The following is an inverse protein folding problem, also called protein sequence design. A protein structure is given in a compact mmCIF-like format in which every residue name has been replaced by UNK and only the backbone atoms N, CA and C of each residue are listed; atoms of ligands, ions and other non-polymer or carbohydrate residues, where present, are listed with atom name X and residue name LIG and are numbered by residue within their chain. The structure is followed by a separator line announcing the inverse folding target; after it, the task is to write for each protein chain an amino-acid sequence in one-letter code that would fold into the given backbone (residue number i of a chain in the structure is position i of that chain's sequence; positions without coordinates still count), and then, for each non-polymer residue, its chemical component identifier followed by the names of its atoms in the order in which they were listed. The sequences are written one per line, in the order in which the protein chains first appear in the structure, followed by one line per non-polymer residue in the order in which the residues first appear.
data_IF_334042722708
#
_entry.id   IF_334042722708
#
_cell.length_a   1.000
_cell.length_b   1.000
_cell.length_c   1.000
_cell.angle_alpha   90.00
_cell.angle_beta   90.00
_cell.angle_gamma   90.00
#
_symmetry.space_group_name_H-M   'P 1'
#
loop_
_entity.id
_entity.type
_entity.pdbx_description
1 polymer ?
#
# COMPACT_ATOMS: atom_id res chain seq x y z
N UNK A 1 4.47 33.93 -5.31
CA UNK A 1 4.94 34.01 -6.89
C UNK A 1 5.81 32.25 -7.18
N UNK A 2 5.50 31.99 -7.82
CA UNK A 2 5.79 30.62 -8.21
C UNK A 2 6.66 30.96 -9.31
N UNK A 3 8.23 30.83 -8.94
CA UNK A 3 9.69 30.24 -9.64
C UNK A 3 9.21 29.76 -11.16
N UNK A 4 8.94 30.33 -12.30
CA UNK A 4 9.37 29.33 -13.47
C UNK A 4 10.32 29.25 -13.64
N UNK A 5 10.88 27.84 -13.71
CA UNK A 5 12.43 27.88 -13.90
C UNK A 5 13.00 28.16 -15.02
N UNK A 6 14.50 28.95 -15.55
CA UNK A 6 14.87 29.10 -17.05
C UNK A 6 14.93 27.92 -17.72
N UNK A 7 14.88 26.93 -17.05
CA UNK A 7 15.27 25.44 -17.65
C UNK A 7 14.20 24.49 -18.34
N UNK A 8 14.42 24.05 -19.14
CA UNK A 8 13.02 23.26 -20.05
C UNK A 8 13.59 21.96 -18.85
N UNK A 9 12.09 21.32 -18.76
CA UNK A 9 11.64 19.67 -18.75
C UNK A 9 11.21 19.15 -19.54
N UNK A 10 11.29 18.25 -20.48
CA UNK A 10 10.90 17.03 -21.31
C UNK A 10 10.59 16.09 -20.90
N UNK A 11 9.21 15.62 -20.20
CA UNK A 11 8.71 14.31 -19.96
C UNK A 11 8.09 13.85 -21.05
N UNK A 12 8.68 12.45 -21.45
CA UNK A 12 8.60 11.17 -22.25
C UNK A 12 7.96 10.33 -21.83
N UNK A 13 6.75 9.61 -21.69
CA UNK A 13 5.72 8.64 -20.95
C UNK A 13 6.09 7.65 -22.80
N UNK A 14 6.95 6.74 -21.96
CA UNK A 14 7.44 5.21 -22.90
C UNK A 14 6.00 4.16 -22.58
N UNK A 15 5.92 4.09 -23.54
CA UNK A 15 4.50 2.97 -23.27
C UNK A 15 5.13 1.67 -23.57
N UNK A 16 5.19 0.67 -23.08
CA UNK A 16 5.95 -0.74 -23.34
C UNK A 16 4.43 -1.89 -23.09
N UNK A 17 4.18 -2.23 -24.79
CA UNK A 17 3.20 -3.55 -24.66
C UNK A 17 3.96 -4.72 -24.64
N UNK A 18 3.27 -4.85 -23.48
CA UNK A 18 3.65 -6.51 -23.63
C UNK A 18 2.38 -7.44 -23.48
N UNK A 19 2.40 -8.77 -24.04
CA UNK A 19 1.68 -9.78 -24.51
C UNK A 19 1.32 -10.35 -23.12
N UNK A 20 -0.12 -10.22 -22.73
CA UNK A 20 -0.21 -10.97 -21.58
C UNK A 20 -0.17 -12.51 -21.58
N UNK A 21 0.07 -13.06 -21.96
CA UNK A 21 0.13 -14.62 -22.20
C UNK A 21 1.93 -15.04 -21.36
N UNK A 22 2.67 -13.81 -21.76
CA UNK A 22 3.84 -13.96 -21.74
C UNK A 22 4.25 -13.98 -19.64
N UNK A 23 3.53 -12.83 -19.34
CA UNK A 23 3.49 -12.61 -17.80
C UNK A 23 2.49 -12.88 -16.82
N UNK A 24 1.18 -13.77 -17.24
CA UNK A 24 -0.05 -14.32 -16.49
C UNK A 24 0.57 -14.98 -15.55
N UNK A 25 1.23 -15.68 -15.92
CA UNK A 25 1.40 -17.14 -14.51
C UNK A 25 2.16 -16.14 -13.28
N UNK A 26 3.59 -15.14 -13.71
CA UNK A 26 4.04 -14.31 -12.82
C UNK A 26 3.24 -13.34 -12.10
N UNK A 27 1.98 -12.84 -12.69
CA UNK A 27 1.12 -11.96 -11.95
C UNK A 27 0.17 -12.62 -11.24
N UNK A 28 -0.25 -13.54 -11.35
CA UNK A 28 -0.88 -14.37 -10.87
C UNK A 28 -0.26 -15.08 -9.30
N UNK A 29 1.12 -15.03 -9.39
CA UNK A 29 1.86 -15.50 -8.20
C UNK A 29 2.30 -14.35 -6.83
N UNK A 30 1.54 -12.86 -7.68
CA UNK A 30 1.88 -11.61 -6.74
C UNK A 30 1.25 -11.72 -5.62
N UNK A 31 1.25 -11.64 -4.20
CA UNK A 31 0.58 -11.82 -2.82
C UNK A 31 -0.23 -10.34 -3.03
N UNK A 32 -0.87 -10.72 -2.40
CA UNK A 32 -2.53 -9.78 -2.72
C UNK A 32 -1.97 -8.56 -1.84
N UNK A 33 -2.28 -7.07 -1.83
CA UNK A 33 -1.76 -6.22 -1.68
C UNK A 33 -0.33 -6.09 -1.59
N UNK A 34 0.25 -6.57 -2.79
CA UNK A 34 1.93 -6.00 -2.57
C UNK A 34 2.20 -5.83 -3.72
N UNK A 35 2.34 -3.92 -3.76
CA UNK A 35 2.38 -3.17 -4.77
C UNK A 35 3.94 -3.39 -5.15
N UNK A 36 5.07 -3.92 -4.37
CA UNK A 36 6.35 -4.70 -4.88
C UNK A 36 6.17 -5.63 -5.99
N UNK A 37 5.44 -6.37 -5.28
CA UNK A 37 5.10 -7.69 -6.28
C UNK A 37 4.62 -7.30 -7.99
N UNK A 38 4.38 -6.44 -8.27
CA UNK A 38 3.93 -6.06 -9.67
C UNK A 38 5.35 -5.11 -10.01
N UNK A 39 6.18 -4.38 -9.22
CA UNK A 39 6.89 -3.59 -9.94
C UNK A 39 8.28 -4.92 -9.94
N UNK A 40 8.17 -6.16 -9.20
CA UNK A 40 9.48 -7.40 -8.99
C UNK A 40 9.05 -7.91 -10.62
N UNK A 41 7.49 -7.96 -11.18
CA UNK A 41 7.34 -8.76 -12.32
C UNK A 41 7.58 -7.95 -13.48
N UNK A 42 7.40 -6.56 -13.10
CA UNK A 42 7.44 -5.83 -14.26
C UNK A 42 9.24 -5.24 -14.59
N UNK A 43 9.92 -5.77 -13.54
CA UNK A 43 11.14 -4.32 -13.51
C UNK A 43 12.04 -5.20 -14.90
N UNK A 44 12.36 -5.67 -15.49
CA UNK A 44 13.06 -6.28 -16.58
C UNK A 44 12.97 -5.95 -17.57
N UNK A 45 11.40 -6.15 -17.71
CA UNK A 45 10.81 -5.21 -19.27
C UNK A 45 11.15 -3.88 -18.90
N UNK A 46 10.96 -2.79 -18.11
CA UNK A 46 11.32 -1.68 -17.88
C UNK A 46 12.62 -1.18 -17.87
N UNK A 47 13.44 -2.37 -17.54
CA UNK A 47 14.70 -1.83 -17.83
C UNK A 47 15.53 -2.13 -19.06
N UNK A 48 14.85 -3.21 -19.90
CA UNK A 48 15.46 -3.23 -21.42
C UNK A 48 14.68 -2.02 -21.96
N UNK A 49 14.06 -1.29 -21.60
CA UNK A 49 13.00 -0.54 -22.35
C UNK A 49 13.56 0.91 -22.25
N UNK A 50 14.58 0.96 -21.02
CA UNK A 50 15.56 2.11 -20.66
C UNK A 50 16.92 2.27 -21.37
N UNK A 51 17.10 0.98 -21.75
CA UNK A 51 18.24 0.66 -22.39
C UNK A 51 18.86 2.11 -23.32
N UNK A 52 18.37 2.38 -24.50
CA UNK A 52 18.33 3.43 -25.73
C UNK A 52 18.56 4.84 -24.70
N UNK A 53 17.82 5.08 -23.94
CA UNK A 53 17.64 6.29 -23.20
C UNK A 53 19.17 6.83 -21.69
N UNK A 54 20.16 5.19 -21.51
CA UNK A 54 20.85 5.67 -21.04
C UNK A 54 22.34 6.23 -21.14
N UNK A 55 22.92 7.10 -20.51
CA UNK A 55 24.00 7.86 -20.62
C UNK A 55 24.21 8.38 -19.62
N UNK A 56 26.07 8.68 -19.94
CA UNK A 56 26.76 9.64 -18.86
C UNK A 56 25.69 10.78 -17.91
N UNK A 57 25.69 11.10 -16.89
CA UNK A 57 24.79 11.66 -15.96
C UNK A 57 23.16 11.42 -15.69
N UNK A 58 23.28 10.28 -15.86
CA UNK A 58 21.91 9.40 -15.36
C UNK A 58 21.17 9.51 -14.10
N UNK A 59 20.23 10.01 -13.77
CA UNK A 59 19.65 9.77 -12.23
C UNK A 59 18.64 8.56 -12.73
N UNK A 60 18.53 7.60 -12.30
CA UNK A 60 17.37 6.63 -12.37
C UNK A 60 16.76 6.46 -10.33
N UNK A 61 15.45 6.37 -10.66
CA UNK A 61 14.62 6.99 -9.04
C UNK A 61 13.92 5.10 -9.45
N UNK A 62 14.13 4.81 -7.77
CA UNK A 62 13.37 3.87 -7.60
C UNK A 62 12.35 4.41 -6.43
N UNK A 63 11.26 3.86 -6.15
CA UNK A 63 10.60 3.75 -4.97
C UNK A 63 11.58 3.43 -3.95
N UNK A 64 11.39 1.68 -4.35
CA UNK A 64 11.73 0.45 -3.31
C UNK A 64 13.47 0.60 -3.68
N UNK A 65 13.67 -0.20 -2.55
CA UNK A 65 15.23 -0.47 -1.91
C UNK A 65 15.30 -1.71 -2.19
N UNK A 66 14.35 -2.46 -1.17
CA UNK A 66 14.95 -3.87 -0.85
C UNK A 66 14.89 -4.30 -2.17
N UNK A 67 16.45 -5.32 -2.69
CA UNK A 67 16.35 -6.10 -3.58
C UNK A 67 16.39 -5.61 -5.30
N UNK A 68 15.17 -4.44 -5.49
CA UNK A 68 15.38 -3.80 -6.75
C UNK A 68 16.56 -2.97 -7.06
N UNK A 69 16.95 -2.49 -6.13
CA UNK A 69 18.38 -1.39 -6.61
C UNK A 69 19.31 -2.45 -7.29
N UNK A 70 19.57 -3.63 -6.26
CA UNK A 70 20.45 -4.16 -7.00
C UNK A 70 20.68 -4.76 -8.53
N UNK A 71 18.83 -5.48 -9.00
CA UNK A 71 18.55 -5.75 -10.23
C UNK A 71 18.68 -4.38 -11.02
N UNK A 72 18.48 -3.05 -10.53
CA UNK A 72 19.10 -2.60 -11.41
C UNK A 72 20.44 -1.67 -11.73
N UNK A 73 21.41 -1.98 -10.59
CA UNK A 73 22.87 -1.87 -10.61
C UNK A 73 23.31 -2.48 -11.42
N UNK A 74 22.74 -4.07 -11.13
CA UNK A 74 23.54 -5.26 -12.16
C UNK A 74 23.49 -5.08 -13.65
N UNK A 75 21.89 -4.43 -13.98
CA UNK A 75 21.83 -4.05 -14.96
C UNK A 75 22.65 -3.30 -16.13
N UNK A 76 22.53 -2.28 -15.27
CA UNK A 76 23.51 -1.15 -15.55
C UNK A 76 25.14 -1.31 -15.81
N UNK A 77 25.52 -2.01 -14.97
CA UNK A 77 26.67 -2.70 -14.80
C UNK A 77 27.28 -3.85 -16.38
N UNK A 78 26.10 -4.29 -16.64
CA UNK A 78 26.47 -5.21 -17.79
C UNK A 78 26.20 -4.39 -19.09
N UNK A 79 25.75 -3.11 -18.52
CA UNK A 79 25.96 -2.53 -20.27
C UNK A 79 27.36 -1.56 -20.15
N UNK A 80 28.29 -1.90 -19.09
CA UNK A 80 29.05 -1.21 -18.98
C UNK A 80 29.37 0.28 -18.54
N UNK A 81 28.08 0.47 -18.08
CA UNK A 81 28.38 2.09 -17.09
C UNK A 81 28.98 1.75 -15.72
N UNK A 82 29.41 2.84 -15.31
CA UNK A 82 29.93 2.81 -14.07
C UNK A 82 28.99 3.46 -12.95
N UNK A 83 28.06 2.86 -12.04
CA UNK A 83 26.90 3.21 -11.07
C UNK A 83 27.97 3.30 -10.04
N UNK A 84 26.51 4.07 -8.73
CA UNK A 84 26.61 4.37 -7.53
C UNK A 84 25.47 4.40 -6.82
N UNK A 85 25.15 4.29 -5.25
CA UNK A 85 23.55 3.98 -4.88
C UNK A 85 23.72 5.28 -3.78
N UNK A 86 22.23 5.67 -3.96
CA UNK A 86 22.04 7.51 -3.06
C UNK A 86 20.73 6.74 -2.09
N UNK A 87 21.15 5.95 -1.41
CA UNK A 87 19.86 4.78 -0.75
C UNK A 87 19.98 4.84 0.42
N UNK A 88 18.79 5.64 1.61
CA UNK A 88 18.93 5.38 2.65
C UNK A 88 20.34 6.07 3.72
N UNK A 89 21.45 5.53 4.38
CA UNK A 89 22.64 6.66 4.92
C UNK A 89 23.52 6.70 3.87
N UNK A 90 23.91 5.81 2.65
CA UNK A 90 25.41 5.67 1.43
C UNK A 90 24.49 7.23 0.73
N UNK A 91 25.70 7.77 1.06
CA UNK A 91 26.13 9.12 0.73
C UNK A 91 26.89 8.76 -0.59
N UNK A 92 28.08 8.15 -0.45
CA UNK A 92 28.95 7.80 -1.60
C UNK A 92 28.79 8.03 -2.69
N UNK A 93 27.84 7.47 -3.57
CA UNK A 93 27.27 7.23 -5.00
C UNK A 93 26.82 8.91 -4.97
N UNK A 94 26.71 9.50 -4.41
CA UNK A 94 26.49 11.00 -4.67
C UNK A 94 27.43 11.52 -5.16
N UNK A 95 28.34 11.61 -3.71
CA UNK A 95 29.60 12.39 -4.27
C UNK A 95 30.13 12.18 -5.62
N UNK A 96 30.04 10.78 -5.76
CA UNK A 96 30.93 10.09 -6.66
C UNK A 96 30.47 10.64 -8.19
N UNK A 97 29.10 10.31 -8.12
CA UNK A 97 28.13 11.04 -9.50
C UNK A 97 28.72 12.68 -9.87
N UNK A 98 28.53 13.60 -8.59
CA UNK A 98 28.82 15.09 -8.79
C UNK A 98 30.05 15.19 -9.39
N UNK A 99 31.09 14.47 -8.87
CA UNK A 99 32.56 14.67 -9.08
C UNK A 99 32.50 13.90 -10.44
N UNK A 100 31.64 13.06 -11.35
CA UNK A 100 31.79 12.62 -12.77
C UNK A 100 32.70 11.41 -12.37
N UNK A 101 32.67 10.99 -11.28
CA UNK A 101 33.62 9.53 -10.94
C UNK A 101 32.92 8.50 -11.56
N UNK A 102 31.11 8.34 -11.74
CA UNK A 102 30.56 7.14 -12.26
C UNK A 102 29.62 7.83 -13.27
N UNK A 103 28.96 7.15 -13.99
CA UNK A 103 28.13 7.36 -15.06
C UNK A 103 26.96 7.83 -14.39
N UNK A 104 26.46 6.92 -13.66
CA UNK A 104 24.81 6.52 -13.33
C UNK A 104 24.28 6.67 -12.17
N UNK A 105 23.82 7.76 -11.27
CA UNK A 105 23.19 7.36 -10.51
C UNK A 105 21.97 7.24 -10.06
N UNK A 106 22.05 5.65 -8.82
CA UNK A 106 20.51 4.77 -8.38
C UNK A 106 20.18 5.66 -7.08
N UNK A 107 19.51 6.20 -7.04
CA UNK A 107 18.22 6.59 -5.95
C UNK A 107 17.25 6.07 -5.35
N UNK A 108 16.97 6.44 -4.71
CA UNK A 108 15.49 6.52 -3.53
C UNK A 108 14.86 7.43 -3.40
N UNK A 109 13.89 7.88 -2.27
CA UNK A 109 13.30 8.59 -1.65
C UNK A 109 14.43 9.93 -1.35
N UNK A 110 15.44 9.83 -0.53
CA UNK A 110 16.81 10.80 -0.02
C UNK A 110 17.11 12.00 -1.38
N UNK A 111 16.87 10.90 -2.26
CA UNK A 111 17.44 12.38 -3.22
C UNK A 111 16.15 13.33 -3.23
N UNK A 112 14.58 13.09 -3.06
CA UNK A 112 13.62 14.51 -2.98
C UNK A 112 13.91 15.66 -1.48
N UNK A 113 14.98 14.81 -0.65
CA UNK A 113 14.95 15.90 0.36
C UNK A 113 15.98 16.03 0.97
N UNK A 114 17.17 16.96 0.43
CA UNK A 114 18.06 17.32 0.57
C UNK A 114 19.38 17.24 -0.12
N UNK A 115 19.19 16.78 -0.95
CA UNK A 115 20.10 16.92 -2.18
C UNK A 115 20.38 17.88 -2.88
N UNK A 116 21.74 18.54 -2.96
CA UNK A 116 21.96 20.09 -4.13
C UNK A 116 22.89 18.90 -4.88
N UNK A 117 23.56 20.34 -5.93
CA UNK A 117 24.58 19.58 -6.74
C UNK A 117 24.46 18.81 -8.26
N UNK A 118 23.18 18.20 -8.00
CA UNK A 118 22.74 16.91 -8.73
C UNK A 118 22.55 17.50 -10.37
N UNK A 119 21.82 19.03 -10.55
CA UNK A 119 21.77 19.60 -11.57
C UNK A 119 23.34 19.72 -12.26
N UNK A 120 24.28 20.66 -12.03
CA UNK A 120 25.51 20.84 -12.57
C UNK A 120 25.66 19.48 -13.25
N UNK A 121 25.20 18.01 -13.05
CA UNK A 121 26.24 16.73 -13.79
C UNK A 121 24.64 16.19 -14.74
N UNK A 122 23.63 16.01 -13.68
CA UNK A 122 22.30 14.76 -14.19
C UNK A 122 21.38 15.68 -15.35
N UNK A 123 20.89 15.34 -16.78
CA UNK A 123 20.49 16.02 -17.88
C UNK A 123 19.60 14.73 -18.05
N UNK A 124 19.17 13.60 -17.44
CA UNK A 124 18.54 12.31 -18.13
C UNK A 124 17.94 11.77 -16.41
N UNK A 125 16.62 12.05 -15.90
CA UNK A 125 16.47 11.61 -15.24
C UNK A 125 15.11 10.03 -15.38
N UNK A 126 15.29 9.17 -15.25
CA UNK A 126 14.22 7.62 -15.49
C UNK A 126 13.61 7.49 -14.14
N UNK A 127 12.27 8.28 -13.50
CA UNK A 127 11.98 7.45 -12.36
C UNK A 127 11.49 5.53 -12.55
N UNK A 128 12.09 4.76 -12.83
CA UNK A 128 11.74 3.22 -13.14
C UNK A 128 10.58 3.14 -12.87
N UNK A 129 10.58 3.07 -10.90
CA UNK A 129 10.07 2.96 -10.01
C UNK A 129 9.04 4.48 -9.27
N UNK A 130 8.33 4.75 -9.99
CA UNK A 130 7.31 6.05 -9.52
C UNK A 130 7.07 5.99 -8.01
N UNK A 131 7.27 7.49 -7.49
CA UNK A 131 6.62 7.80 -6.00
C UNK A 131 5.48 7.55 -5.91
N UNK A 132 5.00 7.68 -4.74
CA UNK A 132 3.38 7.75 -4.45
C UNK A 132 2.98 9.01 -4.62
N UNK A 133 3.30 9.89 -4.40
CA UNK A 133 2.43 11.15 -4.37
C UNK A 133 3.36 12.19 -5.49
N UNK A 134 2.28 12.96 -5.66
CA UNK A 134 3.00 14.23 -6.71
C UNK A 134 3.65 15.05 -5.92
N UNK A 135 4.21 15.63 -4.56
CA UNK A 135 4.52 15.82 -3.53
C UNK A 135 6.15 15.50 -3.99
N UNK A 136 6.40 13.97 -3.85
CA UNK A 136 7.47 13.21 -3.49
C UNK A 136 8.46 13.33 -5.20
N UNK A 137 7.21 13.32 -6.45
CA UNK A 137 7.76 13.58 -8.17
C UNK A 137 7.83 14.81 -8.16
N UNK A 138 7.39 15.79 -7.73
CA UNK A 138 7.81 17.07 -7.91
C UNK A 138 9.34 17.47 -7.19
N UNK A 139 9.44 17.23 -6.31
CA UNK A 139 10.46 17.27 -5.77
C UNK A 139 11.63 16.34 -5.92
N UNK A 140 11.41 15.71 -6.76
CA UNK A 140 12.60 14.91 -8.10
C UNK A 140 12.95 15.53 -8.98
N UNK A 141 11.88 15.90 -9.65
CA UNK A 141 11.99 16.68 -10.79
C UNK A 141 12.75 18.23 -10.32
N UNK A 142 12.17 18.61 -9.67
CA UNK A 142 12.72 19.95 -8.62
C UNK A 142 14.29 19.38 -8.05
N UNK A 143 14.92 18.56 -8.08
CA UNK A 143 16.38 18.07 -8.17
C UNK A 143 17.29 18.38 -9.09
N UNK A 144 17.14 17.94 -10.42
CA UNK A 144 17.63 17.76 -11.43
C UNK A 144 17.05 19.00 -12.60
N UNK A 145 16.12 19.79 -12.35
CA UNK A 145 15.56 21.52 -12.72
C UNK A 145 15.68 22.12 -11.78
N UNK A 146 16.84 22.75 -12.07
CA UNK A 146 16.83 23.83 -10.87
C UNK A 146 17.67 24.66 -10.94
N UNK A 147 17.87 26.16 -10.87
CA UNK A 147 18.57 27.33 -11.09
C UNK A 147 20.09 27.09 -10.92
N UNK A 148 20.64 27.10 -12.06
CA UNK A 148 22.12 27.16 -12.23
C UNK A 148 22.46 25.58 -12.34
N UNK A 149 21.60 24.97 -13.15
CA UNK A 149 21.77 24.31 -14.24
C UNK A 149 22.67 24.05 -15.25
N UNK A 150 23.42 23.23 -15.40
CA UNK A 150 24.55 23.34 -16.58
C UNK A 150 23.69 23.12 -18.15
N UNK A 151 22.03 22.20 -17.89
CA UNK A 151 21.78 21.81 -19.35
C UNK A 151 20.44 22.74 -19.22
N UNK A 152 20.40 23.39 -20.58
CA UNK A 152 18.82 24.18 -21.09
C UNK A 152 17.75 22.98 -21.36
N UNK A 153 17.60 22.06 -20.93
CA UNK A 153 16.87 21.18 -20.43
C UNK A 153 17.34 19.58 -20.34
N UNK A 154 16.34 19.48 -19.11
CA UNK A 154 16.54 17.37 -18.41
C UNK A 154 15.10 16.77 -19.33
N UNK A 155 15.83 15.56 -19.48
CA UNK A 155 15.00 14.75 -20.73
C UNK A 155 14.31 13.84 -19.12
N UNK A 156 13.24 13.66 -19.10
CA UNK A 156 12.43 12.87 -17.78
C UNK A 156 12.06 11.70 -18.87
N UNK A 157 12.13 10.24 -18.55
CA UNK A 157 11.92 8.88 -19.21
C UNK A 157 11.04 8.23 -18.46
N UNK A 158 9.84 8.10 -18.29
CA UNK A 158 9.05 7.23 -17.52
C UNK A 158 8.51 5.98 -18.28
N UNK A 159 9.29 4.96 -18.46
CA UNK A 159 8.47 3.67 -18.37
C UNK A 159 7.30 2.95 -17.88
N UNK A 160 6.67 2.69 -18.63
CA UNK A 160 5.20 2.64 -18.61
C UNK A 160 4.70 0.91 -18.97
N UNK A 161 4.55 -0.53 -18.45
CA UNK A 161 3.95 -1.66 -19.11
C UNK A 161 3.01 -1.43 -18.88
N UNK A 162 2.07 -1.66 -20.22
CA UNK A 162 1.03 -2.19 -20.73
C UNK A 162 0.69 -3.69 -20.82
N UNK A 163 0.16 -4.26 -20.39
CA UNK A 163 0.26 -5.82 -20.30
C UNK A 163 -1.59 -5.66 -21.42
N UNK A 164 -1.18 -6.39 -22.35
CA UNK A 164 -2.75 -6.32 -23.54
C UNK A 164 -2.89 -8.16 -23.74
N UNK A 165 -4.31 -7.96 -23.56
CA UNK A 165 -4.58 -9.68 -23.73
C UNK A 165 -5.72 -9.74 -24.67
N UNK A 166 -5.54 -9.84 -26.13
CA UNK A 166 -7.03 -9.16 -27.07
C UNK A 166 -6.92 -7.86 -27.06
N UNK A 167 -8.10 -7.76 -26.95
CA UNK A 167 -8.69 -6.67 -27.14
C UNK A 167 -8.78 -5.78 -25.58
N UNK A 168 -8.04 -6.00 -24.55
CA UNK A 168 -8.09 -5.43 -22.88
C UNK A 168 -6.41 -5.33 -22.84
N UNK A 169 -6.57 -4.93 -22.09
CA UNK A 169 -5.16 -3.94 -21.37
C UNK A 169 -5.29 -3.41 -19.94
N UNK A 170 -3.89 -4.07 -18.91
CA UNK A 170 -4.22 -3.55 -17.88
C UNK A 170 -2.73 -2.72 -17.80
N UNK A 171 -2.43 -1.89 -16.88
CA UNK A 171 -1.10 -1.36 -16.74
C UNK A 171 -1.35 -0.35 -15.32
N UNK A 172 0.02 -1.17 -14.24
CA UNK A 172 0.03 -0.78 -12.98
C UNK A 172 0.47 0.80 -12.95
N UNK A 173 1.93 0.34 -13.83
CA UNK A 173 2.60 2.19 -13.87
C UNK A 173 1.47 3.27 -14.61
N UNK A 174 1.36 2.68 -15.71
CA UNK A 174 0.05 3.93 -16.39
C UNK A 174 -1.03 4.55 -15.22
N UNK A 175 -1.61 3.67 -14.68
CA UNK A 175 -2.50 4.25 -13.86
C UNK A 175 -1.88 5.01 -11.91
N UNK A 176 -0.43 4.09 -11.53
CA UNK A 176 0.26 5.34 -10.62
C UNK A 176 0.55 6.88 -11.12
N UNK A 177 0.82 6.71 -12.46
CA UNK A 177 1.35 8.11 -13.13
C UNK A 177 0.10 9.00 -13.51
N UNK A 178 -0.60 8.31 -13.39
CA UNK A 178 -2.15 9.18 -13.83
C UNK A 178 -2.72 10.13 -12.71
N UNK A 179 -2.47 9.35 -11.26
CA UNK A 179 -2.68 9.40 -10.08
C UNK A 179 -1.81 10.50 -9.54
N UNK A 180 -0.70 10.36 -9.80
CA UNK A 180 0.37 11.60 -9.70
C UNK A 180 0.35 12.71 -10.82
N UNK A 181 -0.19 13.02 -11.79
CA UNK A 181 -0.77 13.52 -12.34
C UNK A 181 -2.19 14.53 -11.90
N UNK A 182 -3.20 13.52 -12.08
CA UNK A 182 -4.38 14.09 -11.50
C UNK A 182 -4.14 14.96 -9.85
N UNK A 183 -3.11 14.41 -8.83
CA UNK A 183 -2.94 15.08 -7.44
C UNK A 183 -2.67 16.26 -7.77
N UNK A 184 -1.46 16.39 -8.80
CA UNK A 184 -0.19 17.18 -9.02
C UNK A 184 -1.42 18.59 -9.34
N UNK A 185 -2.21 18.23 -11.03
CA UNK A 185 -3.89 18.60 -11.59
C UNK A 185 -3.93 20.12 -10.06
N UNK A 186 -4.64 18.67 -8.93
CA UNK A 186 -5.59 19.25 -7.88
C UNK A 186 -5.16 20.27 -6.96
N UNK A 187 -3.49 19.93 -7.08
CA UNK A 187 -3.09 21.00 -6.09
C UNK A 187 -2.52 22.01 -6.84
N UNK A 188 -2.90 22.35 -8.02
CA UNK A 188 -2.48 23.64 -8.87
C UNK A 188 -3.96 24.60 -8.92
N UNK A 189 -5.06 23.90 -8.56
CA UNK A 189 -6.43 23.72 -8.68
C UNK A 189 -6.92 24.84 -7.28
N UNK A 190 -6.41 23.95 -6.28
CA UNK A 190 -6.82 24.41 -4.92
C UNK A 190 -5.50 25.71 -4.28
N UNK A 191 -4.74 26.12 -5.17
CA UNK A 191 -3.69 27.53 -5.30
C UNK A 191 -4.48 28.37 -5.83
N UNK A 192 -5.59 27.87 -6.79
CA UNK A 192 -5.82 29.22 -7.84
C UNK A 192 -7.95 29.07 -7.45
N UNK A 193 -7.70 28.73 -6.14
CA UNK A 193 -9.15 28.75 -5.68
C UNK A 193 -10.75 28.29 -6.06
N UNK A 194 -9.73 26.78 -7.19
CA UNK A 194 -10.88 25.54 -7.31
C UNK A 194 -10.90 24.72 -6.61
N UNK A 195 -12.28 24.48 -6.34
CA UNK A 195 -12.07 22.78 -5.50
C UNK A 195 -12.24 21.93 -6.22
N UNK A 196 -11.85 20.79 -6.80
CA UNK A 196 -12.74 19.97 -7.63
C UNK A 196 -13.80 18.76 -6.68
N UNK A 197 -14.44 18.32 -7.48
CA UNK A 197 -15.23 17.45 -6.85
C UNK A 197 -15.04 16.28 -6.32
N UNK A 198 -14.03 16.12 -7.10
CA UNK A 198 -13.99 14.31 -6.86
C UNK A 198 -12.44 14.48 -6.06
N UNK A 199 -12.46 13.39 -5.02
CA UNK A 199 -11.38 13.84 -4.24
C UNK A 199 -10.36 12.29 -4.60
N UNK A 200 -9.02 12.37 -5.00
CA UNK A 200 -8.48 11.16 -4.51
C UNK A 200 -8.69 10.11 -4.00
N UNK A 201 -8.85 8.55 -4.29
CA UNK A 201 -9.02 7.71 -3.33
C UNK A 201 -7.62 7.33 -2.73
N UNK A 202 -7.34 7.42 -1.44
CA UNK A 202 -6.40 6.40 -0.90
C UNK A 202 -5.94 5.91 -1.08
N UNK A 203 -4.36 5.75 -0.86
CA UNK A 203 -3.42 4.81 -1.79
C UNK A 203 -3.30 3.20 -1.68
N UNK A 204 -4.00 2.54 -0.52
CA UNK A 204 -4.85 1.60 -0.45
C UNK A 204 -5.72 0.91 -1.15
N UNK A 205 -6.65 1.72 -1.61
CA UNK A 205 -8.13 1.52 -2.41
C UNK A 205 -7.38 1.75 -3.97
N UNK A 206 -6.40 2.38 -4.26
CA UNK A 206 -5.56 2.37 -5.16
C UNK A 206 -5.21 1.19 -5.76
N UNK A 207 -4.40 0.97 -4.83
CA UNK A 207 -3.95 -0.94 -4.70
C UNK A 207 -4.90 -2.29 -5.22
N UNK A 208 -6.07 -1.85 -4.25
CA UNK A 208 -7.21 -2.84 -4.08
C UNK A 208 -7.73 -2.96 -5.55
N UNK A 209 -7.71 -1.37 -6.19
CA UNK A 209 -8.50 -1.57 -7.22
C UNK A 209 -7.79 -1.74 -8.55
N UNK A 210 -6.50 -1.94 -8.58
CA UNK A 210 -5.63 -2.20 -9.66
C UNK A 210 -5.75 -3.82 -9.60
N UNK A 211 -5.75 -4.61 -8.07
CA UNK A 211 -5.88 -6.02 -8.32
C UNK A 211 -7.12 -6.26 -8.97
N UNK A 212 -7.84 -5.67 -8.04
CA UNK A 212 -9.70 -6.24 -8.92
C UNK A 212 -9.14 -6.00 -10.53
N UNK A 213 -9.14 -4.80 -10.92
CA UNK A 213 -8.65 -4.57 -12.65
C UNK A 213 -7.88 -5.65 -13.08
N UNK A 214 -6.90 -6.51 -12.52
CA UNK A 214 -6.00 -7.04 -12.84
C UNK A 214 -6.47 -9.09 -12.45
N UNK A 215 -7.34 -8.50 -11.58
CA UNK A 215 -8.09 -10.04 -11.45
C UNK A 215 -9.08 -10.37 -12.16
N UNK A 216 -9.92 -9.27 -12.84
CA UNK A 216 -10.77 -9.57 -13.35
C UNK A 216 -10.42 -9.53 -14.79
N UNK A 217 -9.18 -9.00 -15.31
CA UNK A 217 -8.51 -9.15 -16.07
C UNK A 217 -7.97 -10.71 -16.51
N UNK A 218 -7.51 -11.31 -15.43
CA UNK A 218 -6.97 -12.74 -15.29
C UNK A 218 -7.98 -13.21 -15.78
N UNK A 219 -9.28 -13.17 -15.00
CA UNK A 219 -10.51 -14.51 -14.94
C UNK A 219 -11.35 -14.69 -16.13
N UNK A 220 -11.62 -13.13 -17.41
CA UNK A 220 -12.04 -13.03 -18.36
C UNK A 220 -10.97 -13.97 -19.30
N UNK A 221 -9.97 -14.00 -18.92
CA UNK A 221 -8.91 -15.57 -19.77
C UNK A 221 -9.14 -16.72 -19.56
N UNK A 222 -9.65 -16.85 -18.37
CA UNK A 222 -9.59 -18.30 -17.93
C UNK A 222 -11.67 -18.70 -17.78
N UNK A 223 -12.03 -18.66 -18.27
CA UNK A 223 -13.17 -19.14 -18.33
C UNK A 223 -13.31 -20.93 -18.62
N UNK A 224 -12.26 -21.67 -18.13
CA UNK A 224 -12.14 -22.86 -17.82
C UNK A 224 -10.89 -23.32 -16.64
N UNK A 225 -10.36 -22.61 -15.97
CA UNK A 225 -9.89 -22.85 -14.67
C UNK A 225 -10.51 -22.38 -13.27
N UNK A 226 -10.83 -22.84 -12.46
CA UNK A 226 -11.59 -22.15 -11.14
C UNK A 226 -10.51 -22.35 -10.54
N UNK A 227 -9.90 -21.42 -10.65
CA UNK A 227 -8.78 -21.26 -9.20
C UNK A 227 -9.08 -20.57 -8.06
N UNK A 228 -9.47 -21.18 -6.67
CA UNK A 228 -10.08 -21.14 -5.90
C UNK A 228 -8.44 -20.27 -4.90
N UNK A 229 -8.19 -18.49 -5.08
CA UNK A 229 -7.42 -18.38 -4.58
C UNK A 229 -7.43 -17.90 -3.28
N UNK A 230 -6.76 -18.91 -2.38
CA UNK A 230 -6.75 -18.50 -0.70
C UNK A 230 -6.69 -17.19 -0.58
N UNK A 231 -7.65 -16.34 -0.08
CA UNK A 231 -7.46 -14.93 0.32
C UNK A 231 -6.86 -14.69 1.75
N UNK A 232 -5.64 -14.84 1.61
CA UNK A 232 -4.91 -13.42 2.98
C UNK A 232 -5.14 -12.64 2.69
N UNK A 233 -6.16 -11.70 3.09
CA UNK A 233 -5.59 -10.18 3.24
C UNK A 233 -4.68 -9.69 3.67
N UNK A 234 -3.85 -9.13 3.29
CA UNK A 234 -2.43 -8.62 4.01
C UNK A 234 -2.56 -7.43 4.56
N UNK A 235 -3.06 -6.84 5.08
CA UNK A 235 -2.98 -6.00 6.68
C UNK A 235 -1.86 -5.04 6.21
N UNK A 236 -1.99 -4.36 5.42
CA UNK A 236 -0.86 -3.19 5.48
C UNK A 236 -0.86 -2.67 6.45
N UNK A 237 0.38 -2.98 7.51
CA UNK A 237 0.11 -2.06 8.83
C UNK A 237 0.14 -0.18 8.67
N UNK A 238 0.05 0.13 9.39
CA UNK A 238 -0.02 2.02 9.19
C UNK A 238 1.37 2.00 9.41
N UNK A 239 2.21 2.60 8.97
CA UNK A 239 3.37 2.96 8.11
C UNK A 239 3.50 4.01 10.01
N UNK A 240 4.77 3.98 10.63
CA UNK A 240 5.47 4.71 11.60
C UNK A 240 4.96 6.43 11.58
N UNK A 241 4.99 7.28 11.04
CA UNK A 241 4.56 8.11 10.62
C UNK A 241 3.03 8.33 10.54
N UNK A 242 2.09 7.34 10.11
CA UNK A 242 0.89 7.37 9.98
C UNK A 242 0.29 7.00 11.37
N UNK A 243 1.21 5.71 12.51
CA UNK A 243 0.38 6.01 13.76
C UNK A 243 0.73 7.13 14.62
N UNK A 244 1.98 7.70 14.14
CA UNK A 244 1.77 9.46 15.03
C UNK A 244 1.00 10.21 15.16
N UNK A 245 0.76 10.65 13.69
CA UNK A 245 -0.23 11.08 13.11
C UNK A 245 -1.72 10.47 13.62
N UNK A 246 -1.90 9.58 13.89
CA UNK A 246 -3.44 9.16 14.63
C UNK A 246 -3.52 9.12 15.76
N UNK A 247 -2.13 8.93 16.77
CA UNK A 247 -1.82 8.95 17.57
C UNK A 247 -2.03 10.75 18.57
N UNK A 248 -1.68 11.27 17.76
CA UNK A 248 -1.87 12.80 18.07
C UNK A 248 -3.16 12.82 17.87
N UNK A 249 -4.43 12.66 16.62
CA UNK A 249 -5.53 12.88 16.72
C UNK A 249 -6.61 11.87 17.56
N UNK A 250 -6.22 10.26 17.60
CA UNK A 250 -7.15 9.51 18.49
C UNK A 250 -6.41 9.09 19.74
N UNK A 251 -5.56 9.36 20.42
CA UNK A 251 -4.82 8.71 21.34
C UNK A 251 -4.12 8.12 21.32
N UNK A 252 -3.36 7.30 22.97
CA UNK A 252 -2.82 6.11 22.62
C UNK A 252 -4.15 4.79 22.89
N UNK A 253 -3.41 3.66 22.85
CA UNK A 253 -4.44 2.25 23.45
C UNK A 253 -5.34 2.42 24.62
N UNK A 254 -4.48 3.05 25.43
CA UNK A 254 -6.00 3.35 27.04
C UNK A 254 -6.68 4.58 26.57
N UNK A 255 -6.53 5.21 26.04
CA UNK A 255 -7.21 6.40 25.96
C UNK A 255 -8.80 5.76 24.24
N UNK A 256 -8.32 5.24 23.56
CA UNK A 256 -8.85 4.57 22.43
C UNK A 256 -9.66 3.36 23.52
N UNK A 257 -9.27 2.85 24.08
CA UNK A 257 -10.54 1.82 25.34
C UNK A 257 -11.13 2.22 25.75
N UNK A 258 -10.95 3.42 26.63
CA UNK A 258 -11.71 4.52 27.50
C UNK A 258 -12.53 4.95 26.58
N UNK A 259 -12.36 5.66 25.46
CA UNK A 259 -12.99 6.34 25.15
C UNK A 259 -14.33 5.47 23.97
N UNK A 260 -14.22 3.74 23.81
CA UNK A 260 -15.16 2.83 23.38
C UNK A 260 -15.46 2.34 24.56
N UNK A 261 -14.98 2.17 25.70
CA UNK A 261 -15.72 1.83 26.55
C UNK A 261 -17.26 2.55 27.19
N UNK A 262 -17.25 3.95 26.83
CA UNK A 262 -18.14 5.13 27.55
C UNK A 262 -18.63 5.50 26.22
N UNK A 263 -18.84 4.78 24.68
CA UNK A 263 -19.33 5.29 24.09
C UNK A 263 -20.77 4.16 23.47
N UNK A 264 -21.73 4.27 22.80
CA UNK A 264 -22.88 3.56 22.79
C UNK A 264 -22.23 2.46 21.03
N UNK A 265 -22.54 1.50 21.06
CA UNK A 265 -22.45 0.69 19.87
C UNK A 265 -22.65 1.00 18.99
N UNK A 266 -24.06 1.50 18.78
CA UNK A 266 -24.16 2.27 17.28
C UNK A 266 -23.47 3.63 16.55
N UNK A 267 -23.44 4.34 17.70
CA UNK A 267 -22.03 5.62 17.39
C UNK A 267 -20.47 4.98 17.55
N UNK A 268 -20.26 4.00 17.70
CA UNK A 268 -18.92 3.42 17.38
C UNK A 268 -19.30 2.57 15.89
N UNK A 269 -20.43 2.06 15.27
CA UNK A 269 -20.56 1.86 14.42
C UNK A 269 -20.23 2.38 13.15
N UNK A 270 -21.15 3.91 13.16
CA UNK A 270 -21.35 4.66 12.67
C UNK A 270 -20.10 5.59 12.03
N UNK A 271 -19.47 5.79 13.33
CA UNK A 271 -18.18 6.27 13.03
C UNK A 271 -17.40 5.61 12.50
N UNK A 272 -17.01 3.96 12.84
CA UNK A 272 -16.32 3.43 12.21
C UNK A 272 -16.50 2.81 10.89
N UNK A 273 -17.76 3.14 10.27
CA UNK A 273 -18.50 3.24 8.54
C UNK A 273 -18.02 4.49 8.20
N UNK A 274 -17.74 5.19 8.86
CA UNK A 274 -17.04 6.86 8.07
C UNK A 274 -15.67 6.46 7.89
N UNK A 275 -14.84 6.29 8.75
CA UNK A 275 -13.23 5.94 8.79
C UNK A 275 -13.12 4.70 9.48
N UNK A 276 -12.93 3.66 8.47
CA UNK A 276 -11.84 2.58 9.15
C UNK A 276 -10.80 2.58 9.87
N UNK A 277 -10.40 3.87 9.08
CA UNK A 277 -8.65 4.16 10.23
C UNK A 277 -8.78 3.93 11.28
N UNK A 278 -9.67 4.45 12.16
CA UNK A 278 -9.55 4.13 13.65
C UNK A 278 -9.04 2.79 14.06
N UNK A 279 -10.46 2.15 13.31
CA UNK A 279 -10.33 0.35 13.57
C UNK A 279 -8.49 -0.21 13.57
N UNK A 280 -8.02 0.03 11.97
CA UNK A 280 -7.29 -0.18 11.92
C UNK A 280 -5.62 0.21 13.12
N UNK A 281 -5.73 1.48 13.39
CA UNK A 281 -5.56 2.06 14.02
C UNK A 281 -5.19 1.23 15.96
N UNK A 282 -6.52 1.19 15.88
CA UNK A 282 -6.60 0.53 16.95
C UNK A 282 -6.08 -1.25 17.33
N UNK A 283 -6.37 -1.73 16.02
CA UNK A 283 -6.05 -3.06 16.00
C UNK A 283 -4.21 -3.15 15.76
N UNK A 284 -3.48 -2.07 14.89
CA UNK A 284 -2.24 -1.83 15.10
C UNK A 284 -1.61 -1.49 16.36
N UNK A 285 -2.02 -1.13 17.20
CA UNK A 285 -1.65 -0.28 18.95
C UNK A 285 -2.19 -2.20 19.78
N UNK A 286 -2.81 -2.59 19.50
CA UNK A 286 -3.56 -4.10 19.73
C UNK A 286 -2.60 -4.70 19.85
N UNK A 287 -2.32 -5.30 18.41
CA UNK A 287 -0.56 -6.15 18.01
C UNK A 287 0.35 -6.01 18.54
N UNK A 288 0.66 -4.60 18.81
CA UNK A 288 2.10 -4.20 19.75
C UNK A 288 1.70 -4.37 21.21
N UNK A 289 0.89 -4.21 21.73
CA UNK A 289 0.33 -4.19 23.45
C UNK A 289 0.85 -6.31 23.42
N UNK A 290 0.21 -6.56 22.80
CA UNK A 290 -0.11 -8.28 22.31
C UNK A 290 1.16 -8.54 22.75
N UNK A 291 1.84 -8.71 21.76
CA UNK A 291 3.59 -8.95 22.15
C UNK A 291 4.49 -9.38 23.66
N UNK A 292 4.20 -8.24 24.60
CA UNK A 292 4.20 -8.26 26.40
C UNK A 292 3.60 -8.81 26.73
N UNK A 293 2.15 -9.79 26.02
CA UNK A 293 1.56 -10.38 27.00
C UNK A 293 2.15 -11.93 27.57
N UNK A 294 1.89 -12.22 28.68
CA UNK A 294 2.23 -13.54 28.84
C UNK A 294 1.41 -14.50 28.40
N UNK A 295 0.27 -14.31 28.41
CA UNK A 295 -0.92 -14.67 27.90
C UNK A 295 -1.49 -14.30 27.11
N UNK A 296 -2.04 -14.91 26.16
CA UNK A 296 -3.00 -14.33 24.83
C UNK A 296 -4.24 -14.93 24.78
N UNK A 297 -5.24 -13.86 24.95
CA UNK A 297 -6.43 -14.56 25.34
C UNK A 297 -7.41 -15.32 24.31
N UNK A 298 -7.06 -14.69 23.13
CA UNK A 298 -7.68 -15.67 22.28
C UNK A 298 -7.38 -17.30 22.01
N UNK A 299 -6.06 -17.43 22.11
CA UNK A 299 -5.22 -18.39 22.30
C UNK A 299 -5.70 -19.37 23.71
N UNK A 300 -5.91 -18.59 25.22
CA UNK A 300 -5.99 -19.60 25.91
C UNK A 300 -7.71 -20.03 25.55
N UNK A 301 -8.78 -18.92 25.00
CA UNK A 301 -9.80 -19.62 24.70
C UNK A 301 -9.87 -20.39 23.60
N UNK A 302 -8.86 -20.53 22.78
CA UNK A 302 -8.90 -21.57 21.73
C UNK A 302 -8.64 -23.04 22.41
N UNK A 303 -7.77 -22.89 23.55
CA UNK A 303 -7.42 -24.18 24.16
C UNK A 303 -8.83 -24.88 24.92
N UNK A 304 -9.68 -23.83 25.13
CA UNK A 304 -10.89 -24.63 26.21
C UNK A 304 -11.66 -25.28 25.17
N UNK A 305 -11.72 -24.58 24.20
CA UNK A 305 -12.96 -24.89 22.71
C UNK A 305 -12.36 -25.97 22.01
N UNK A 306 -11.23 -25.99 21.66
CA UNK A 306 -10.81 -27.63 20.68
C UNK A 306 -10.83 -29.10 21.17
N UNK A 307 -11.23 -28.97 22.59
CA UNK A 307 -11.68 -30.42 23.12
C UNK A 307 -13.16 -30.69 22.04
N UNK A 308 -13.94 -29.78 22.00
CA UNK A 308 -15.21 -29.63 21.44
C UNK A 308 -15.63 -29.70 20.15
N UNK A 309 -14.90 -29.98 19.10
CA UNK A 309 -15.00 -29.65 17.74
C UNK A 309 -16.09 -29.48 16.79
N UNK A 310 -17.22 -30.28 17.82
CA UNK A 310 -18.53 -30.45 17.73
C UNK A 310 -19.61 -29.17 18.00
N UNK A 311 -18.97 -27.98 18.76
CA UNK A 311 -19.60 -26.73 19.23
C UNK A 311 -19.02 -26.15 17.93
N UNK A 312 -20.64 -25.04 17.40
CA UNK A 312 -20.58 -24.01 17.01
C UNK A 312 -20.33 -22.88 17.50
N UNK A 313 -19.26 -21.86 17.13
CA UNK A 313 -18.53 -20.91 18.18
C UNK A 313 -18.98 -19.62 17.07
N UNK A 314 -19.45 -18.98 17.81
CA UNK A 314 -19.76 -16.83 17.46
C UNK A 314 -18.68 -15.92 18.60
N UNK A 315 -18.11 -15.73 17.59
CA UNK A 315 -16.24 -14.88 18.03
C UNK A 315 -16.94 -13.55 18.00
N UNK A 316 -17.50 -12.90 19.06
CA UNK A 316 -17.94 -11.84 18.97
C UNK A 316 -17.52 -10.53 18.98
N UNK A 317 -17.14 -9.70 18.31
CA UNK A 317 -16.04 -8.53 18.38
C UNK A 317 -14.66 -9.11 17.88
N UNK A 318 -14.47 -10.20 17.13
CA UNK A 318 -13.33 -10.99 16.60
C UNK A 318 -12.44 -10.02 15.73
N UNK A 319 -12.19 -9.12 15.83
CA UNK A 319 -11.51 -8.44 15.35
C UNK A 319 -10.64 -8.69 13.99
N UNK A 320 -9.83 -8.99 14.20
CA UNK A 320 -8.40 -9.96 13.50
C UNK A 320 -9.01 -11.09 12.59
N UNK A 321 -10.53 -11.57 12.97
CA UNK A 321 -10.27 -13.22 13.14
C UNK A 321 -9.13 -13.95 13.65
N UNK A 322 -8.43 -13.98 14.38
CA UNK A 322 -7.33 -15.07 15.12
C UNK A 322 -8.16 -15.86 15.59
N UNK A 323 -8.86 -16.02 16.48
CA UNK A 323 -9.77 -16.92 17.17
C UNK A 323 -9.93 -18.58 15.80
N UNK A 324 -10.38 -18.23 14.82
CA UNK A 324 -10.82 -18.70 13.68
C UNK A 324 -9.87 -19.46 13.12
N UNK A 325 -8.36 -19.24 13.39
CA UNK A 325 -7.37 -19.69 12.24
C UNK A 325 -6.69 -20.67 13.70
N UNK A 326 -7.24 -20.46 15.00
CA UNK A 326 -6.91 -22.01 15.77
C UNK A 326 -7.70 -22.46 15.97
N UNK A 327 -8.36 -22.95 15.75
CA UNK A 327 -9.64 -23.73 16.23
C UNK A 327 -9.90 -24.49 14.64
N UNK A 328 -10.75 -25.91 14.64
CA UNK A 328 -11.43 -26.45 13.71
C UNK A 328 -12.38 -26.17 13.66
N UNK A 329 -13.32 -26.25 14.76
CA UNK A 329 -14.92 -25.09 14.80
C UNK A 329 -15.32 -24.68 13.62
N UNK A 330 -16.69 -24.82 13.55
CA UNK A 330 -17.40 -24.06 12.48
C UNK A 330 -17.42 -22.46 13.22
N UNK A 331 -17.16 -21.39 13.05
CA UNK A 331 -17.07 -20.52 13.49
C UNK A 331 -17.97 -19.24 12.88
N UNK A 332 -18.38 -18.28 13.91
CA UNK A 332 -19.26 -16.98 12.91
C UNK A 332 -18.52 -15.64 13.16
N UNK A 333 -17.29 -15.13 12.67
CA UNK A 333 -16.82 -14.12 13.43
C UNK A 333 -17.23 -12.59 12.78
N UNK A 334 -17.82 -12.12 14.00
CA UNK A 334 -18.72 -10.86 13.85
C UNK A 334 -17.42 -9.64 14.29
N UNK A 335 -17.82 -8.84 13.67
CA UNK A 335 -17.33 -7.23 14.04
C UNK A 335 -17.91 -6.23 13.33
N UNK A 336 -17.17 -5.12 13.86
CA UNK A 336 -17.82 -3.54 13.31
C UNK A 336 -17.26 -3.47 11.73
N UNK A 337 -16.18 -3.67 11.91
CA UNK A 337 -15.47 -3.42 10.46
C UNK A 337 -14.75 -5.48 9.82
N UNK A 338 -15.17 -5.86 8.96
CA UNK A 338 -14.38 -7.17 8.29
C UNK A 338 -13.50 -6.92 7.47
N UNK A 339 -12.42 -7.32 8.14
CA UNK A 339 -10.96 -7.79 7.50
C UNK A 339 -10.53 -8.36 6.41
N UNK A 340 -11.47 -9.29 6.49
CA UNK A 340 -12.39 -10.40 4.94
C UNK A 340 -13.29 -10.68 4.80
N UNK A 341 -14.09 -11.19 3.87
CA UNK A 341 -15.36 -11.71 3.48
C UNK A 341 -15.31 -13.02 4.66
N UNK A 342 -14.87 -13.30 5.28
CA UNK A 342 -15.64 -14.35 6.24
C UNK A 342 -15.69 -13.80 7.88
N UNK A 343 -15.91 -12.28 7.88
CA UNK A 343 -15.99 -11.41 8.80
C UNK A 343 -17.44 -10.71 8.39
N UNK A 344 -18.59 -11.42 9.76
CA UNK A 344 -20.10 -10.14 9.72
C UNK A 344 -19.34 -9.27 10.02
N UNK A 345 -19.34 -8.12 9.05
CA UNK A 345 -19.87 -6.73 9.49
C UNK A 345 -21.02 -6.54 10.94
N UNK A 346 -21.10 -6.45 11.48
CA UNK A 346 -22.54 -6.31 12.62
C UNK A 346 -22.18 -4.75 13.61
N UNK A 347 -23.03 -4.94 14.28
CA UNK A 347 -22.99 -4.50 15.80
C UNK A 347 -23.53 -5.83 16.64
N UNK A 348 -22.50 -6.04 17.37
CA UNK A 348 -22.69 -7.39 18.44
C UNK A 348 -23.78 -7.06 19.49
N UNK A 349 -24.76 -6.08 19.50
CA UNK A 349 -26.23 -6.05 20.26
C UNK A 349 -27.00 -6.05 19.11
N UNK A 350 -26.86 -6.47 17.77
CA UNK A 350 -27.84 -6.78 17.05
C UNK A 350 -27.41 -7.53 15.44
N UNK A 351 -27.31 -9.57 15.83
CA UNK A 351 -26.67 -10.22 15.61
C UNK A 351 -27.80 -10.57 14.25
N UNK A 352 -27.23 -11.04 12.93
CA UNK A 352 -27.89 -11.33 12.12
C UNK A 352 -28.13 -13.15 12.19
N UNK A 353 -27.96 -13.38 13.21
CA UNK A 353 -28.22 -15.38 13.18
C UNK A 353 -29.79 -15.55 14.45
N UNK A 354 -30.49 -16.36 13.69
CA UNK A 354 -31.10 -17.39 14.49
C UNK A 354 -31.22 -17.34 15.96
N UNK A 355 -32.00 -17.64 16.84
CA UNK A 355 -32.13 -18.04 18.14
C UNK A 355 -31.63 -19.33 18.40
N UNK A 356 -30.37 -19.48 19.71
CA UNK A 356 -30.07 -20.78 19.15
C UNK A 356 -29.04 -21.63 18.36
N UNK A 357 -28.79 -20.68 17.21
CA UNK A 357 -27.24 -21.12 16.52
C UNK A 357 -26.31 -21.56 16.73
N UNK A 358 -25.87 -20.92 17.92
CA UNK A 358 -24.15 -21.53 18.58
C UNK A 358 -24.34 -21.99 19.67
N UNK A 359 -23.60 -22.94 19.99
CA UNK A 359 -23.14 -23.37 21.47
C UNK A 359 -22.35 -22.76 22.20
N UNK A 360 -21.52 -21.66 21.75
CA UNK A 360 -20.55 -20.73 22.45
C UNK A 360 -20.46 -19.08 22.00
N UNK A 361 -20.82 -18.58 22.79
CA UNK A 361 -20.34 -17.17 22.47
C UNK A 361 -18.81 -16.94 23.28
N UNK A 362 -18.74 -16.04 22.21
CA UNK A 362 -16.66 -15.75 22.84
C UNK A 362 -16.84 -14.48 22.48
N UNK A 363 -16.22 -14.00 23.74
CA UNK A 363 -16.22 -12.03 23.90
C UNK A 363 -14.44 -11.86 24.15
N UNK A 364 -13.91 -12.14 23.30
CA UNK A 364 -12.48 -12.04 23.24
C UNK A 364 -12.03 -10.41 23.98
N UNK A 365 -11.72 -9.34 24.63
CA UNK A 365 -11.90 -8.75 24.72
C UNK A 365 -12.84 -7.24 24.03
N UNK A 366 -13.92 -7.40 23.48
CA UNK A 366 -15.15 -6.79 22.82
C UNK A 366 -16.14 -6.63 23.95
N UNK A 367 -15.98 -6.61 25.03
CA UNK A 367 -17.03 -6.22 25.97
C UNK A 367 -16.84 -4.44 26.31
N UNK A 368 -16.24 -3.95 25.09
CA UNK A 368 -16.02 -2.24 24.94
C UNK A 368 -17.76 -1.61 24.65
N UNK A 369 -18.15 -0.73 25.08
CA UNK A 369 -19.46 -0.29 24.75
C UNK A 369 -19.91 -0.16 26.34
N UNK A 370 -20.88 1.39 26.19
CA UNK A 370 -21.42 2.10 27.27
C UNK A 370 -23.19 1.01 27.73
N UNK A 371 -23.35 -0.17 26.03
CA UNK A 371 -24.56 -1.20 25.96
C UNK A 371 -23.79 -2.35 26.34
N UNK A 372 -22.89 -2.55 26.64
CA UNK A 372 -22.30 -3.88 27.07
C UNK A 372 -23.25 -5.09 27.48
N UNK A 373 -24.11 -4.77 27.81
CA UNK A 373 -25.44 -5.73 28.49
C UNK A 373 -26.37 -6.41 27.12
N UNK A 374 -26.39 -5.51 26.26
CA UNK A 374 -26.89 -5.84 25.09
C UNK A 374 -26.32 -7.04 24.38
N UNK A 375 -25.11 -6.46 24.29
CA UNK A 375 -24.22 -7.82 23.59
C UNK A 375 -23.97 -8.94 24.88
N UNK A 376 -24.48 -9.05 26.01
CA UNK A 376 -24.31 -10.33 26.52
C UNK A 376 -25.74 -11.49 26.47
N UNK A 377 -26.82 -10.37 26.17
CA UNK A 377 -28.06 -10.89 25.74
C UNK A 377 -28.11 -11.39 24.45
N UNK A 378 -27.38 -10.77 23.34
CA UNK A 378 -27.42 -11.09 22.03
C UNK A 378 -26.42 -12.36 22.29
N UNK A 379 -25.45 -12.42 22.81
CA UNK A 379 -24.56 -13.67 22.68
C UNK A 379 -25.25 -14.76 23.72
N UNK A 380 -26.06 -14.27 24.26
CA UNK A 380 -27.32 -15.27 25.00
C UNK A 380 -28.38 -16.28 24.17
N UNK A 381 -29.09 -14.85 22.81
CA UNK A 381 -30.08 -15.13 22.29
C UNK A 381 -29.57 -15.79 20.92
N UNK A 382 -28.32 -16.06 20.84
CA UNK A 382 -27.87 -16.69 19.72
C UNK A 382 -27.46 -17.96 19.89
#
# INVERSE_FOLDING_TARGET
IRYKPKYGITVNENLIQVNGDDLIDELKKIPKGSPIGFEKVLINTKLESIKQYLKKGTLIYSHYVTDLVNVIGEFVGELGYTYGFYIGDDKEGLRRFKNKEIDILIGSAPIGTGVDGIQYVCNTLIPLILPWTSSEYEQLLGRVNRQGSNFDNVNVYIPQVVVSRGDKEWSWDKRRYNIIKFKSTLADLSMDGIIPKELSPPKSTLVKQAQKELEEWINRISENDILTIDREEIKIPLNPKQIEYKRRELGDFSELNKKWSVSNSKTIKERLKKDKSEWNYYHTLYREKRKGWSEIPYIEISKKIKDREDWIVADLGCGENLLSKEITNKVYPFDYVGIDESVIECDISDIPLENNKVDVSVFCLSLMGSNYKEYLKEGYRI
#
